data_IF_274151861636
#
_entry.id   IF_274151861636
#
_cell.length_a   1.000
_cell.length_b   1.000
_cell.length_c   1.000
_cell.angle_alpha   90.00
_cell.angle_beta   90.00
_cell.angle_gamma   90.00
#
_symmetry.space_group_name_H-M   'P 1'
#
loop_
_entity.id
_entity.type
_entity.pdbx_description
1 polymer ?
#
# COMPACT_ATOMS: atom_id res chain seq x y z
N UNK A 1 5.45 27.27 19.16
CA UNK A 1 6.83 26.48 18.95
C UNK A 1 6.89 25.34 19.67
N UNK A 2 7.51 25.78 20.77
CA UNK A 2 7.74 24.52 21.90
C UNK A 2 6.37 23.88 22.29
N UNK A 3 5.75 24.78 22.65
CA UNK A 3 4.33 23.84 22.50
C UNK A 3 3.89 22.52 21.15
N UNK A 4 3.70 23.08 20.06
CA UNK A 4 3.60 22.64 19.26
C UNK A 4 4.07 20.96 18.46
N UNK A 5 5.52 21.51 19.02
CA UNK A 5 6.42 20.29 18.99
C UNK A 5 6.38 19.13 19.79
N UNK A 6 6.23 19.70 20.99
CA UNK A 6 6.00 18.52 22.11
C UNK A 6 4.52 17.85 21.70
N UNK A 7 3.42 18.21 21.79
CA UNK A 7 2.36 18.02 21.28
C UNK A 7 3.03 17.09 19.82
N UNK A 8 3.18 17.31 19.26
CA UNK A 8 3.65 16.24 17.71
C UNK A 8 4.53 14.95 18.14
N UNK A 9 5.48 15.29 19.25
CA UNK A 9 5.41 13.92 19.86
C UNK A 9 5.13 13.03 20.84
N UNK A 10 4.33 13.71 21.35
CA UNK A 10 3.08 12.53 22.19
C UNK A 10 2.20 12.27 20.81
N UNK A 11 1.93 12.62 19.70
CA UNK A 11 0.89 12.55 18.56
C UNK A 11 1.60 11.39 18.27
N UNK A 12 2.96 11.60 17.42
CA UNK A 12 3.91 10.50 17.25
C UNK A 12 3.80 9.37 17.86
N UNK A 13 4.16 9.22 19.14
CA UNK A 13 4.19 8.31 19.76
C UNK A 13 2.97 7.13 20.38
N UNK A 14 1.91 7.98 20.12
CA UNK A 14 0.09 7.10 20.05
C UNK A 14 -0.01 6.22 18.42
N UNK A 15 0.28 7.06 17.69
CA UNK A 15 0.68 6.59 16.30
C UNK A 15 1.73 5.54 16.11
N UNK A 16 2.31 5.65 16.18
CA UNK A 16 3.32 4.61 16.25
C UNK A 16 2.77 3.12 17.05
N UNK A 17 2.31 3.69 18.11
CA UNK A 17 1.24 2.16 19.40
C UNK A 17 0.13 2.00 18.84
N UNK A 18 -0.27 2.62 17.43
CA UNK A 18 -1.68 1.96 17.16
C UNK A 18 -1.40 1.00 16.58
N UNK A 19 -2.30 -0.42 17.45
CA UNK A 19 -2.41 -1.89 16.63
C UNK A 19 -3.48 -1.66 15.30
N UNK A 20 -2.55 -2.46 14.40
CA UNK A 20 -4.41 -2.33 13.44
C UNK A 20 -4.67 -3.95 13.20
N UNK A 21 -4.27 -4.78 14.02
CA UNK A 21 -4.43 -6.46 14.53
C UNK A 21 -4.73 -6.56 15.22
N UNK A 22 -6.15 -7.66 15.89
CA UNK A 22 -6.47 -8.19 17.02
C UNK A 22 -5.70 -8.95 17.10
N UNK A 23 -5.65 -9.81 18.27
CA UNK A 23 -5.04 -10.67 18.75
C UNK A 23 -6.21 -12.09 18.66
N UNK A 24 -7.11 -11.92 18.58
CA UNK A 24 -8.55 -13.21 18.23
C UNK A 24 -8.44 -13.05 16.59
N UNK A 25 -8.10 -12.32 15.73
CA UNK A 25 -8.81 -12.12 14.44
C UNK A 25 -7.63 -13.50 13.36
N UNK A 26 -8.02 -14.34 13.23
CA UNK A 26 -7.23 -15.05 12.36
C UNK A 26 -6.70 -14.53 10.77
N UNK A 27 -7.63 -13.75 10.43
CA UNK A 27 -7.23 -12.94 9.32
C UNK A 27 -7.57 -11.16 9.21
N UNK A 28 -6.70 -11.35 10.03
CA UNK A 28 -6.48 -9.51 10.93
C UNK A 28 -6.10 -8.65 9.22
N UNK A 29 -5.70 -7.28 9.47
CA UNK A 29 -5.16 -6.03 8.95
C UNK A 29 -4.26 -7.06 8.10
N UNK A 30 -2.96 -6.87 8.43
CA UNK A 30 -1.68 -7.25 8.42
C UNK A 30 -1.64 -8.41 7.56
N UNK A 31 -2.16 -9.69 7.96
CA UNK A 31 -2.39 -10.67 7.08
C UNK A 31 -3.14 -10.43 5.78
N UNK A 32 -4.23 -9.70 6.13
CA UNK A 32 -5.01 -9.89 4.60
C UNK A 32 -3.90 -8.74 3.52
N UNK A 33 -3.72 -7.95 4.06
CA UNK A 33 -2.57 -6.45 3.43
C UNK A 33 -1.48 -7.65 2.75
N UNK A 34 -0.69 -8.72 3.40
CA UNK A 34 -0.11 -9.67 2.96
C UNK A 34 -0.17 -10.01 1.90
N UNK A 35 -1.14 -10.89 2.26
CA UNK A 35 -1.80 -12.40 0.93
C UNK A 35 -2.50 -11.23 -0.26
N UNK A 36 -3.36 -10.26 -0.48
CA UNK A 36 -3.35 -9.66 -1.30
C UNK A 36 -2.39 -9.06 -2.65
N UNK A 37 -1.25 -8.84 -1.54
CA UNK A 37 -0.07 -7.99 -2.40
C UNK A 37 1.45 -9.16 -2.52
N UNK A 38 1.06 -10.23 -2.03
CA UNK A 38 2.08 -11.18 -2.21
C UNK A 38 3.35 -10.36 -1.21
N UNK A 39 3.06 -9.89 0.06
CA UNK A 39 3.87 -9.30 0.55
C UNK A 39 4.43 -10.10 1.61
N UNK A 40 6.15 -10.08 2.11
CA UNK A 40 6.88 -10.93 2.99
C UNK A 40 5.79 -9.97 4.43
N UNK A 41 5.97 -10.66 5.52
CA UNK A 41 5.79 -10.57 6.70
C UNK A 41 6.44 -9.41 6.95
N UNK A 42 7.85 -9.09 6.62
CA UNK A 42 8.62 -8.47 7.05
C UNK A 42 8.37 -6.92 6.69
N UNK A 43 8.20 -6.91 5.32
CA UNK A 43 7.89 -6.20 4.16
C UNK A 43 6.61 -5.26 5.00
N UNK A 44 5.31 -6.04 5.02
CA UNK A 44 4.28 -5.72 5.07
C UNK A 44 4.49 -5.02 6.20
N UNK A 45 5.48 -5.03 7.77
CA UNK A 45 5.37 -4.30 8.84
C UNK A 45 6.51 -3.02 8.70
N UNK A 46 7.04 -3.04 7.34
CA UNK A 46 7.84 -1.91 7.23
C UNK A 46 6.64 -0.65 6.24
N UNK A 47 6.14 -1.50 5.41
CA UNK A 47 5.38 -0.33 4.74
C UNK A 47 3.82 0.00 5.77
N UNK A 48 3.39 -0.45 6.88
CA UNK A 48 2.38 0.06 7.84
C UNK A 48 3.12 0.68 8.68
N UNK A 49 4.04 1.02 9.14
CA UNK A 49 5.27 1.74 9.83
C UNK A 49 5.12 3.33 8.89
N UNK A 50 5.36 2.88 7.99
CA UNK A 50 5.67 4.09 6.80
C UNK A 50 4.16 4.88 6.52
N UNK A 51 3.51 4.05 6.40
CA UNK A 51 2.04 4.39 6.83
C UNK A 51 1.34 5.34 7.51
N UNK A 52 1.95 4.54 8.99
CA UNK A 52 1.82 5.66 9.92
C UNK A 52 2.64 6.76 10.27
N UNK A 53 3.65 6.87 9.31
CA UNK A 53 4.49 8.06 9.41
C UNK A 53 4.08 9.44 8.17
N UNK A 54 3.09 8.87 6.83
CA UNK A 54 2.37 9.16 6.25
C UNK A 54 1.12 10.01 6.91
N UNK A 55 0.10 9.07 7.13
CA UNK A 55 -1.05 9.70 7.96
C UNK A 55 -0.68 10.68 9.19
N UNK A 56 0.34 10.08 9.97
CA UNK A 56 1.26 11.46 10.92
C UNK A 56 1.55 12.93 10.15
N UNK A 57 1.83 12.55 9.15
CA UNK A 57 2.31 13.96 8.16
C UNK A 57 0.83 14.75 7.86
N UNK A 58 0.12 14.10 7.08
CA UNK A 58 -1.40 14.11 6.63
C UNK A 58 -2.08 14.81 7.98
N UNK A 59 -1.55 14.27 8.86
CA UNK A 59 -3.07 15.14 10.34
C UNK A 59 -2.28 16.28 10.98
N UNK A 60 -0.82 16.42 10.73
CA UNK A 60 -0.31 17.72 11.49
C UNK A 60 -0.24 18.79 10.59
N UNK A 61 0.04 18.29 8.82
CA UNK A 61 0.16 19.50 7.92
C UNK A 61 -1.18 19.81 7.32
N UNK A 62 -1.44 21.51 6.92
CA UNK A 62 -2.27 22.31 6.56
C UNK A 62 -2.35 21.86 5.04
N UNK A 63 -1.08 21.79 4.68
CA UNK A 63 -1.22 21.25 2.89
C UNK A 63 -1.63 19.74 3.01
N UNK A 64 -1.64 19.48 1.10
CA UNK A 64 -1.69 18.60 0.91
C UNK A 64 -0.25 17.35 0.89
N UNK A 65 -0.32 16.27 1.64
CA UNK A 65 0.49 15.41 1.30
C UNK A 65 0.35 14.10 0.10
N UNK A 66 1.24 13.34 -0.18
CA UNK A 66 1.28 12.23 -1.28
C UNK A 66 1.72 11.19 -0.92
N UNK A 67 1.09 9.97 -0.84
CA UNK A 67 1.66 9.08 -0.50
C UNK A 67 2.43 8.47 -1.57
N UNK A 68 3.51 7.24 -1.40
CA UNK A 68 4.16 6.15 -2.23
C UNK A 68 2.80 5.36 -2.78
N UNK A 69 3.35 4.66 -4.04
CA UNK A 69 2.59 3.62 -3.99
C UNK A 69 2.36 2.73 -3.06
N UNK A 70 3.27 2.00 -2.64
CA UNK A 70 3.17 1.16 -1.02
C UNK A 70 2.28 1.48 0.06
N UNK A 71 2.72 2.78 0.38
CA UNK A 71 1.55 3.45 1.30
C UNK A 71 0.30 3.68 0.68
N UNK A 72 0.25 4.07 -0.36
CA UNK A 72 -1.45 3.98 -1.07
C UNK A 72 -1.74 2.86 -1.07
N UNK A 73 -1.50 1.48 -1.29
CA UNK A 73 -2.01 0.37 -0.99
C UNK A 73 -2.34 0.18 0.32
N UNK A 74 -1.32 0.52 1.17
CA UNK A 74 -1.93 0.17 2.92
C UNK A 74 -3.22 1.18 3.53
N UNK A 75 -2.66 2.31 2.68
CA UNK A 75 -4.22 3.31 3.29
C UNK A 75 -5.47 3.21 1.96
N UNK A 76 -5.58 2.71 1.21
CA UNK A 76 -6.68 1.77 0.93
C UNK A 76 -7.38 0.54 1.13
N UNK A 77 -6.23 0.05 1.57
CA UNK A 77 -6.67 -1.38 2.23
C UNK A 77 -7.84 -1.03 3.85
N UNK A 78 -6.80 0.29 4.37
CA UNK A 78 -7.37 0.39 5.63
C UNK A 78 -9.02 1.40 5.64
N UNK A 79 -8.65 2.09 4.08
CA UNK A 79 -10.07 2.68 4.66
C UNK A 79 -11.28 1.66 4.54
N UNK A 80 -11.02 0.32 3.89
CA UNK A 80 -12.20 -0.76 4.08
C UNK A 80 -12.24 -1.36 5.10
N UNK A 81 -11.38 -1.31 6.10
CA UNK A 81 -11.50 -1.54 7.64
C UNK A 81 -12.29 -0.18 8.67
N UNK A 82 -13.35 0.26 7.90
CA UNK A 82 -13.87 1.20 8.30
C UNK A 82 -14.10 1.57 10.06
N UNK A 83 -14.20 0.44 11.33
CA UNK A 83 -13.91 0.73 12.52
C UNK A 83 -12.47 1.35 12.92
N UNK A 84 -11.45 0.42 12.52
CA UNK A 84 -10.31 0.37 12.63
C UNK A 84 -9.51 2.27 12.14
N UNK A 85 -10.03 2.47 10.96
CA UNK A 85 -9.62 3.51 10.33
C UNK A 85 -10.39 4.57 10.81
N UNK A 86 -11.90 4.76 11.34
CA UNK A 86 -12.12 5.44 12.13
C UNK A 86 -11.26 5.84 13.88
N UNK A 87 -11.11 4.97 14.28
CA UNK A 87 -10.56 4.77 15.50
C UNK A 87 -8.96 5.54 15.18
N UNK A 88 -8.31 5.01 14.08
CA UNK A 88 -6.84 6.03 13.78
C UNK A 88 -7.14 7.61 13.17
N UNK A 89 -8.18 7.64 12.60
CA UNK A 89 -8.93 9.53 12.20
C UNK A 89 -9.12 9.98 13.60
N UNK A 90 -9.15 9.22 14.86
CA UNK A 90 -10.25 9.76 16.08
C UNK A 90 -8.66 10.08 17.02
N UNK A 91 -7.58 9.04 17.08
CA UNK A 91 -6.31 9.05 17.61
C UNK A 91 -5.77 10.39 16.82
N UNK A 92 -5.81 10.59 15.38
CA UNK A 92 -4.90 12.14 14.55
C UNK A 92 -5.58 13.07 15.13
N UNK A 93 -6.76 12.80 15.55
CA UNK A 93 -7.63 14.01 15.64
C UNK A 93 -7.98 14.92 14.31
N UNK A 94 -8.02 14.07 13.18
CA UNK A 94 -8.10 14.55 11.78
C UNK A 94 -8.60 13.52 11.02
N UNK A 95 -9.76 13.58 10.21
CA UNK A 95 -10.13 12.83 9.24
C UNK A 95 -9.49 13.08 8.02
N UNK A 96 -8.34 11.80 7.56
CA UNK A 96 -8.23 11.97 6.39
C UNK A 96 -8.79 11.64 5.49
N UNK A 97 -9.03 12.24 4.18
CA UNK A 97 -9.57 11.94 3.22
C UNK A 97 -9.07 11.60 2.14
N UNK A 98 -8.99 10.35 1.49
CA UNK A 98 -8.31 10.11 0.21
C UNK A 98 -9.21 10.96 -0.97
N UNK A 99 -8.33 11.07 -1.97
CA UNK A 99 -8.59 12.10 -3.08
C UNK A 99 -8.00 11.44 -4.38
N UNK A 100 -8.99 10.19 -4.76
CA UNK A 100 -8.11 9.80 -5.91
C UNK A 100 -7.70 10.80 -7.38
N UNK A 101 -6.67 10.10 -7.78
CA UNK A 101 -5.77 10.52 -8.53
C UNK A 101 -7.02 10.53 -10.12
N UNK A 102 -7.34 11.58 -10.40
CA UNK A 102 -8.20 11.68 -11.76
C UNK A 102 -7.25 11.65 -13.18
N UNK A 103 -6.74 11.48 -14.27
CA UNK A 103 -5.67 11.73 -14.99
C UNK A 103 -5.75 12.84 -15.93
N UNK A 104 -6.16 13.69 -15.11
CA UNK A 104 -6.26 15.35 -15.22
C UNK A 104 -5.46 15.95 -15.22
N UNK A 105 -4.58 16.35 -16.47
CA UNK A 105 -3.25 17.31 -16.44
C UNK A 105 -3.65 18.24 -15.48
N UNK A 106 -4.27 18.98 -15.03
CA UNK A 106 -4.41 19.90 -14.18
C UNK A 106 -4.04 19.41 -12.77
N UNK A 107 -4.18 18.26 -12.60
CA UNK A 107 -3.78 17.67 -10.90
C UNK A 107 -2.38 17.09 -11.00
N UNK A 108 -1.84 16.52 -12.07
CA UNK A 108 -0.82 16.23 -12.09
C UNK A 108 0.28 17.11 -11.58
N UNK A 109 0.60 18.36 -12.09
CA UNK A 109 1.19 19.10 -10.88
C UNK A 109 1.09 19.24 -9.46
N UNK A 110 -0.20 19.58 -9.09
CA UNK A 110 -0.59 19.50 -7.78
C UNK A 110 -0.20 17.94 -7.06
N UNK A 111 -0.61 17.18 -7.84
CA UNK A 111 0.01 15.88 -6.98
C UNK A 111 1.80 15.80 -7.18
N UNK A 112 2.43 16.35 -8.00
CA UNK A 112 3.65 16.56 -8.42
C UNK A 112 4.37 16.77 -7.00
N UNK A 113 3.64 18.60 -6.63
CA UNK A 113 4.10 19.34 -5.65
C UNK A 113 3.71 18.61 -4.08
N UNK A 114 2.58 18.05 -3.88
CA UNK A 114 2.61 17.31 -2.98
C UNK A 114 3.43 15.90 -3.01
N UNK A 115 4.38 15.30 -3.88
CA UNK A 115 4.86 14.23 -3.69
C UNK A 115 5.97 15.05 -2.97
N UNK A 116 6.76 15.65 -3.53
CA UNK A 116 8.15 16.49 -3.42
C UNK A 116 7.96 17.08 -1.74
N UNK A 117 6.44 17.93 -1.55
CA UNK A 117 6.77 18.08 0.21
C UNK A 117 6.10 17.06 1.05
N UNK A 118 5.39 15.69 0.68
CA UNK A 118 5.78 14.74 1.33
C UNK A 118 7.11 14.29 1.86
N UNK A 119 8.16 14.06 0.67
CA UNK A 119 9.79 13.80 0.67
C UNK A 119 10.62 14.85 1.82
N UNK A 120 9.95 15.97 1.65
CA UNK A 120 10.84 17.00 2.60
C UNK A 120 10.36 17.17 4.30
N UNK A 121 9.29 17.01 4.30
CA UNK A 121 8.57 16.87 5.61
C UNK A 121 8.78 15.56 6.24
N UNK A 122 8.55 14.21 5.42
CA UNK A 122 9.20 12.99 5.97
C UNK A 122 10.72 13.34 6.62
N UNK A 123 11.65 13.63 5.88
CA UNK A 123 13.40 13.91 5.92
C UNK A 123 13.18 14.74 7.08
N UNK A 124 12.99 15.87 7.54
CA UNK A 124 13.11 16.35 8.64
C UNK A 124 12.55 15.53 9.96
N UNK A 125 11.40 15.04 9.88
CA UNK A 125 10.67 14.20 11.36
C UNK A 125 11.12 12.76 11.33
N UNK A 126 11.63 12.27 10.12
CA UNK A 126 12.05 10.61 10.82
C UNK A 126 13.23 10.45 9.56
N UNK A 127 13.83 11.30 8.85
CA UNK A 127 15.19 11.07 8.29
C UNK A 127 14.65 10.40 7.16
N UNK A 128 15.66 9.83 6.55
CA UNK A 128 15.73 9.10 5.01
C UNK A 128 14.49 8.47 4.44
N UNK A 129 14.04 8.43 3.06
CA UNK A 129 12.95 7.41 3.00
C UNK A 129 13.66 6.50 2.73
N UNK A 130 12.93 5.18 3.19
CA UNK A 130 13.74 3.82 2.82
C UNK A 130 13.08 3.35 1.30
N UNK A 131 13.73 3.37 0.25
CA UNK A 131 13.61 3.41 -0.95
C UNK A 131 12.44 1.99 -1.33
N UNK A 132 12.63 1.21 -0.91
CA UNK A 132 11.73 -0.23 -0.93
C UNK A 132 10.33 0.17 -0.98
N UNK A 133 9.80 1.30 0.27
CA UNK A 133 8.53 1.90 0.09
C UNK A 133 8.41 2.88 -0.47
N UNK A 134 8.98 3.84 -0.82
CA UNK A 134 8.87 5.17 -1.32
C UNK A 134 9.16 5.55 -2.78
N UNK A 135 10.05 4.83 -3.16
CA UNK A 135 10.57 4.78 -4.78
C UNK A 135 9.90 3.85 -5.55
N UNK A 136 9.56 2.34 -5.11
CA UNK A 136 9.02 1.08 -6.43
C UNK A 136 8.26 1.41 -5.81
N UNK A 137 7.23 0.04 -6.87
CA UNK A 137 5.49 0.12 -7.22
C UNK A 137 5.57 -1.33 -6.01
N UNK A 138 6.64 -2.32 -6.36
CA UNK A 138 6.28 -3.36 -5.24
C UNK A 138 7.77 -3.87 -4.41
N UNK A 139 7.61 -4.89 -3.86
CA UNK A 139 8.79 -5.09 -3.30
C UNK A 139 9.84 -5.55 -3.55
N UNK A 140 9.69 -6.56 -4.69
CA UNK A 140 10.49 -7.26 -6.11
C UNK A 140 11.30 -6.34 -6.81
N UNK A 141 10.90 -5.42 -7.17
CA UNK A 141 11.74 -4.06 -7.66
C UNK A 141 12.93 -3.69 -6.96
N UNK A 142 13.05 -3.74 -5.88
CA UNK A 142 14.03 -3.20 -4.72
C UNK A 142 15.10 -4.63 -5.46
N UNK A 143 15.15 -5.55 -5.72
CA UNK A 143 16.06 -6.24 -6.11
C UNK A 143 16.55 -6.20 -7.48
N UNK A 144 16.03 -5.63 -8.31
CA UNK A 144 16.52 -4.79 -9.61
C UNK A 144 16.58 -6.19 -10.55
N UNK A 145 15.90 -7.09 -10.40
CA UNK A 145 15.58 -9.13 -10.89
C UNK A 145 15.45 -8.40 -12.61
N UNK A 146 16.21 -9.25 -13.51
CA UNK A 146 15.77 -9.27 -14.72
C UNK A 146 14.53 -9.46 -15.20
N UNK A 147 13.51 -8.64 -15.98
CA UNK A 147 12.02 -8.78 -16.47
C UNK A 147 12.55 -10.09 -17.42
N UNK A 148 11.47 -10.89 -16.71
CA UNK A 148 11.20 -12.15 -17.04
C UNK A 148 10.66 -12.29 -18.77
N UNK A 149 11.71 -13.20 -19.69
CA UNK A 149 10.92 -13.31 -21.12
C UNK A 149 9.70 -14.11 -21.61
N UNK A 150 9.19 -14.26 -20.92
CA UNK A 150 7.69 -15.07 -20.56
C UNK A 150 6.69 -14.15 -20.34
N UNK A 151 5.66 -14.04 -21.32
CA UNK A 151 4.66 -13.33 -20.81
C UNK A 151 3.39 -13.85 -20.18
N UNK A 152 3.21 -14.30 -18.82
CA UNK A 152 2.01 -15.05 -18.60
C UNK A 152 0.60 -14.86 -18.69
N UNK A 153 0.27 -13.96 -19.33
CA UNK A 153 -1.35 -13.89 -20.37
C UNK A 153 -0.77 -15.04 -21.30
N UNK A 154 0.40 -14.80 -22.33
CA UNK A 154 0.57 -15.94 -23.38
C UNK A 154 0.77 -16.93 -22.97
N UNK A 155 1.34 -17.08 -22.10
CA UNK A 155 1.81 -18.81 -21.47
C UNK A 155 0.02 -18.91 -21.19
N UNK A 156 -0.52 -18.82 -20.25
CA UNK A 156 -2.16 -19.13 -19.83
C UNK A 156 -2.92 -19.60 -21.20
N UNK A 157 -2.83 -18.53 -22.27
CA UNK A 157 -3.57 -18.62 -23.59
C UNK A 157 -3.57 -19.98 -24.00
N UNK A 158 -1.84 -20.37 -24.39
CA UNK A 158 -1.67 -21.22 -24.93
C UNK A 158 -1.68 -22.65 -23.68
N UNK A 159 -1.40 -22.64 -22.73
CA UNK A 159 -1.97 -23.74 -21.81
C UNK A 159 -3.49 -23.82 -21.96
N UNK A 160 -4.50 -23.05 -22.05
CA UNK A 160 -6.15 -23.62 -22.59
C UNK A 160 -6.10 -23.57 -23.18
N UNK A 161 -5.45 -23.43 -24.83
CA UNK A 161 -5.27 -24.10 -25.99
C UNK A 161 -4.86 -25.25 -26.21
N UNK A 162 -4.30 -25.99 -25.57
CA UNK A 162 -3.38 -27.36 -25.34
C UNK A 162 -4.67 -28.05 -24.44
N UNK A 163 -4.44 -27.84 -23.62
CA UNK A 163 -5.69 -28.20 -22.75
C UNK A 163 -7.34 -28.73 -23.41
N UNK A 164 -7.76 -27.58 -24.11
CA UNK A 164 -9.12 -28.07 -25.04
C UNK A 164 -8.54 -29.27 -26.45
N UNK A 165 -7.08 -29.15 -26.99
CA UNK A 165 -6.76 -29.84 -27.88
C UNK A 165 -6.33 -31.20 -27.78
N UNK A 166 -6.31 -31.52 -26.58
CA UNK A 166 -5.84 -32.74 -25.89
C UNK A 166 -7.33 -33.50 -24.74
N UNK A 167 -7.90 -32.51 -24.58
CA UNK A 167 -9.54 -32.90 -23.86
C UNK A 167 -9.99 -33.91 -24.91
N UNK A 168 -10.39 -33.05 -26.15
CA UNK A 168 -11.68 -33.68 -27.21
C UNK A 168 -11.24 -34.76 -27.62
N UNK A 169 -10.32 -35.27 -27.80
CA UNK A 169 -10.09 -37.01 -28.17
C UNK A 169 -10.45 -37.56 -27.19
N UNK A 170 -9.91 -37.14 -26.10
CA UNK A 170 -10.09 -38.14 -25.15
C UNK A 170 -11.64 -37.93 -24.80
N UNK A 171 -11.87 -37.15 -24.26
CA UNK A 171 -14.19 -36.63 -24.11
C UNK A 171 -14.50 -37.66 -25.82
N UNK A 172 -14.21 -37.42 -27.02
CA UNK A 172 -14.73 -38.53 -28.11
C UNK A 172 -14.21 -40.25 -27.69
N UNK A 173 -13.08 -40.47 -27.37
CA UNK A 173 -13.09 -41.74 -27.24
C UNK A 173 -13.89 -42.28 -25.53
N UNK A 174 -14.33 -41.37 -24.88
CA UNK A 174 -14.78 -42.03 -23.49
C UNK A 174 -16.24 -41.78 -23.63
N UNK A 175 -16.78 -41.08 -25.11
CA UNK A 175 -18.34 -40.53 -24.94
C UNK A 175 -19.27 -41.20 -25.94
N UNK A 176 -17.95 -41.61 -27.04
CA UNK A 176 -18.88 -42.05 -28.32
C UNK A 176 -19.13 -43.53 -28.57
N UNK A 177 -18.09 -44.34 -27.28
CA UNK A 177 -18.48 -45.76 -27.04
C UNK A 177 -19.57 -46.16 -26.23
#
# INVERSE_FOLDING_TARGET
>A
MIKDFFMDKILWEKVQGFEFDNLQDQYGFSTRLALENYWTLYFTQVALLEYKKFMFLAATQNEMVSPSEIVDIVWHQHLIFTNSYTDFCNLLGKRIEHIPSTHNKAEFEMFHKAKERTKELYEINFGKQPLEVWHYTNELDSLELEDSSFNVATLRKNFLKYTIITSIPVCLLIFLF
#
